data_IF_059153488559
#
_entry.id   IF_059153488559
#
_cell.length_a   1.000
_cell.length_b   1.000
_cell.length_c   1.000
_cell.angle_alpha   90.00
_cell.angle_beta   90.00
_cell.angle_gamma   90.00
#
_symmetry.space_group_name_H-M   'P 1'
#
loop_
_entity.id
_entity.type
_entity.pdbx_description
1 polymer ?
#
# COMPACT_ATOMS: atom_id res chain seq x y z
N UNK A 1 16.68 13.80 -11.91
CA UNK A 1 15.99 13.53 -10.45
C UNK A 1 14.71 12.41 -11.20
N UNK A 2 14.31 11.53 -10.64
CA UNK A 2 13.06 11.08 -11.22
C UNK A 2 12.39 10.03 -10.54
N UNK A 3 10.96 10.07 -10.26
CA UNK A 3 10.11 9.73 -9.25
C UNK A 3 9.47 8.87 -10.06
N UNK A 4 9.58 7.38 -8.82
CA UNK A 4 8.53 6.53 -9.56
C UNK A 4 7.31 5.68 -8.89
N UNK A 5 6.20 4.70 -9.76
CA UNK A 5 5.57 4.89 -9.08
C UNK A 5 5.76 2.99 -9.37
N UNK A 6 5.84 2.36 -8.29
CA UNK A 6 5.94 0.87 -9.02
C UNK A 6 4.36 0.48 -8.97
N UNK A 7 4.26 -0.31 -9.65
CA UNK A 7 2.45 -0.17 -10.53
C UNK A 7 2.22 -1.58 -10.70
N UNK A 8 1.27 -2.18 -9.62
CA UNK A 8 0.61 -3.72 -10.18
C UNK A 8 -0.31 -3.31 -10.88
N UNK A 9 -0.95 -4.53 -11.84
CA UNK A 9 -2.25 -3.96 -12.60
C UNK A 9 -3.33 -4.95 -12.45
N UNK A 10 -3.47 -6.13 -11.67
CA UNK A 10 -4.30 -6.96 -11.18
C UNK A 10 -4.40 -6.40 -9.20
N UNK A 11 -5.78 -5.82 -9.11
CA UNK A 11 -6.46 -5.31 -7.72
C UNK A 11 -5.99 -3.79 -7.69
N UNK A 12 -5.52 -3.36 -8.84
CA UNK A 12 -4.82 -2.01 -9.02
C UNK A 12 -5.94 -0.75 -9.94
N UNK A 13 -5.64 -1.58 -11.17
CA UNK A 13 -6.17 -0.57 -12.17
C UNK A 13 -7.34 -2.16 -12.77
N UNK A 14 -6.98 -3.41 -12.51
CA UNK A 14 -7.60 -4.85 -13.46
C UNK A 14 -8.41 -5.25 -11.88
N UNK A 15 -9.29 -5.09 -11.73
CA UNK A 15 -9.99 -5.46 -10.48
C UNK A 15 -10.48 -7.05 -10.29
N UNK A 16 -10.53 -7.65 -9.19
CA UNK A 16 -10.05 -9.24 -8.76
C UNK A 16 -11.14 -9.41 -7.95
N UNK A 17 -11.98 -8.70 -7.62
CA UNK A 17 -13.65 -9.19 -7.39
C UNK A 17 -14.69 -8.05 -8.34
N UNK A 18 -16.28 -9.43 -8.09
CA UNK A 18 -17.24 -8.88 -8.69
C UNK A 18 -17.85 -7.47 -7.95
N UNK A 19 -17.27 -7.15 -6.97
CA UNK A 19 -17.95 -6.17 -6.32
C UNK A 19 -18.11 -4.76 -6.91
N UNK A 20 -18.96 -4.39 -7.99
CA UNK A 20 -19.11 -3.20 -8.86
C UNK A 20 -18.09 -2.68 -9.93
N UNK A 21 -18.00 -3.67 -10.92
CA UNK A 21 -17.10 -3.78 -12.14
C UNK A 21 -17.96 -4.09 -13.11
N UNK A 22 -18.09 -3.74 -13.87
CA UNK A 22 -18.72 -4.26 -15.64
C UNK A 22 -17.93 -4.94 -16.09
N UNK A 23 -17.39 -5.63 -16.24
CA UNK A 23 -16.58 -6.74 -16.60
C UNK A 23 -15.10 -7.02 -15.94
N UNK A 24 -15.45 -8.40 -15.33
CA UNK A 24 -14.04 -9.38 -15.07
C UNK A 24 -13.15 -10.32 -15.97
N UNK A 25 -12.20 -10.11 -15.85
CA UNK A 25 -11.41 -10.92 -16.30
C UNK A 25 -11.82 -12.53 -16.90
N UNK A 26 -11.75 -12.93 -18.03
CA UNK A 26 -12.22 -13.92 -18.97
C UNK A 26 -11.80 -15.41 -18.09
N UNK A 27 -10.59 -15.34 -17.19
CA UNK A 27 -10.45 -16.50 -16.72
C UNK A 27 -11.18 -16.72 -15.19
N UNK A 28 -11.77 -15.86 -14.71
CA UNK A 28 -12.72 -15.34 -13.79
C UNK A 28 -13.95 -15.96 -13.77
N UNK A 29 -14.38 -15.69 -14.89
CA UNK A 29 -15.98 -15.78 -15.32
C UNK A 29 -15.92 -17.31 -16.05
N UNK A 30 -14.85 -18.24 -16.14
CA UNK A 30 -14.94 -19.35 -17.54
C UNK A 30 -15.06 -19.38 -18.95
N UNK A 31 -15.29 -17.81 -19.47
CA UNK A 31 -15.19 -17.76 -20.64
C UNK A 31 -14.45 -17.64 -21.54
N UNK A 32 -14.08 -18.32 -22.46
CA UNK A 32 -13.14 -18.76 -23.46
C UNK A 32 -14.17 -18.47 -24.87
N UNK A 33 -13.72 -17.22 -25.75
CA UNK A 33 -14.29 -17.14 -27.08
C UNK A 33 -12.85 -16.45 -27.99
N UNK A 34 -12.45 -17.28 -28.75
CA UNK A 34 -11.14 -16.41 -29.20
C UNK A 34 -11.88 -15.43 -30.34
N UNK A 35 -13.27 -16.08 -31.05
CA UNK A 35 -13.74 -14.97 -32.33
C UNK A 35 -13.68 -13.34 -31.35
N UNK A 36 -14.63 -13.60 -30.45
CA UNK A 36 -14.53 -12.08 -29.62
C UNK A 36 -13.77 -11.29 -29.26
N UNK A 37 -12.41 -12.20 -28.86
CA UNK A 37 -11.39 -11.52 -28.60
C UNK A 37 -10.75 -10.46 -29.28
N UNK A 38 -10.60 -11.26 -30.65
CA UNK A 38 -10.26 -10.92 -32.15
C UNK A 38 -11.15 -9.44 -32.90
N UNK A 39 -12.22 -10.05 -32.80
CA UNK A 39 -13.08 -8.72 -33.05
C UNK A 39 -12.73 -7.12 -32.27
N UNK A 40 -12.72 -7.49 -30.75
CA UNK A 40 -12.09 -6.37 -30.19
C UNK A 40 -10.81 -5.95 -30.31
N UNK A 41 -9.80 -6.66 -30.77
CA UNK A 41 -8.19 -6.64 -31.04
C UNK A 41 -8.04 -5.64 -32.15
N UNK A 42 -9.39 -6.00 -33.03
CA UNK A 42 -9.33 -5.47 -34.49
C UNK A 42 -8.89 -3.93 -34.41
N UNK A 43 -9.94 -2.97 -33.84
CA UNK A 43 -10.07 -1.50 -33.34
C UNK A 43 -8.76 -1.23 -33.27
N UNK A 44 -8.44 -2.33 -32.04
CA UNK A 44 -6.76 -1.45 -31.75
C UNK A 44 -5.62 -1.42 -32.32
N UNK A 45 -5.41 -2.76 -33.54
CA UNK A 45 -4.47 -3.09 -34.13
C UNK A 45 -4.52 -2.09 -35.12
N UNK A 46 -5.26 -1.80 -35.84
CA UNK A 46 -5.98 -0.61 -36.87
C UNK A 46 -5.56 0.69 -36.21
N UNK A 47 -5.83 0.78 -35.20
CA UNK A 47 -5.72 2.34 -34.42
C UNK A 47 -4.45 2.45 -33.72
N UNK A 48 -3.32 1.60 -33.21
CA UNK A 48 -1.79 1.84 -32.93
C UNK A 48 -1.00 0.91 -33.75
N UNK A 49 -1.32 0.42 -34.39
CA UNK A 49 0.01 -0.70 -34.89
C UNK A 49 0.18 -1.71 -34.39
N UNK A 50 -0.40 -2.13 -33.74
CA UNK A 50 -0.25 -3.35 -32.26
C UNK A 50 -0.68 -4.51 -33.03
N UNK A 51 0.10 -4.99 -34.18
CA UNK A 51 0.08 -6.25 -34.74
C UNK A 51 0.86 -7.63 -33.74
N UNK A 52 1.80 -7.00 -32.67
CA UNK A 52 2.61 -8.27 -32.11
C UNK A 52 2.20 -8.16 -30.75
N UNK A 53 0.93 -7.84 -30.56
CA UNK A 53 0.30 -7.92 -28.94
C UNK A 53 -0.95 -9.14 -29.26
N UNK A 54 -1.17 -9.60 -27.92
CA UNK A 54 -2.11 -10.82 -28.14
C UNK A 54 -3.93 -10.43 -28.10
N UNK A 55 -4.31 -11.20 -28.61
CA UNK A 55 -5.75 -10.13 -28.85
C UNK A 55 -7.02 -10.44 -27.53
N UNK A 56 -6.56 -11.53 -26.53
CA UNK A 56 -6.52 -11.65 -25.36
C UNK A 56 -6.47 -10.73 -24.36
N UNK A 57 -5.12 -10.48 -24.41
CA UNK A 57 -4.18 -9.27 -24.26
C UNK A 57 -4.74 -7.75 -24.02
N UNK A 58 -5.10 -7.52 -25.23
CA UNK A 58 -5.64 -6.56 -25.91
C UNK A 58 -7.37 -6.63 -25.60
N UNK A 59 -7.91 -7.64 -25.23
CA UNK A 59 -9.32 -7.58 -25.01
C UNK A 59 -9.07 -7.29 -23.34
N UNK A 60 -8.65 -7.96 -22.72
CA UNK A 60 -8.69 -7.59 -20.71
C UNK A 60 -7.74 -6.25 -20.87
N UNK A 61 -7.68 -5.32 -21.52
CA UNK A 61 -6.97 -3.94 -21.60
C UNK A 61 -8.09 -3.09 -21.43
N UNK A 62 -8.63 -3.68 -22.28
CA UNK A 62 -9.71 -2.70 -23.18
C UNK A 62 -11.09 -3.00 -22.37
N UNK A 63 -11.57 -3.52 -21.65
CA UNK A 63 -12.56 -4.21 -20.97
C UNK A 63 -12.71 -4.48 -19.65
N UNK A 64 -11.28 -5.26 -18.94
CA UNK A 64 -11.50 -5.13 -17.72
C UNK A 64 -10.75 -4.32 -17.04
N UNK A 65 -9.56 -3.56 -17.54
CA UNK A 65 -9.06 -2.51 -16.62
C UNK A 65 -9.78 -1.27 -17.00
N UNK A 66 -10.23 -1.13 -15.57
CA UNK A 66 -11.06 0.04 -14.95
C UNK A 66 -10.75 1.24 -15.60
N UNK A 67 -11.83 2.25 -16.23
CA UNK A 67 -10.95 3.50 -16.73
C UNK A 67 -10.86 4.51 -15.78
N UNK A 68 -11.44 4.46 -15.35
CA UNK A 68 -11.12 5.41 -13.82
C UNK A 68 -9.87 5.27 -13.18
N UNK A 69 -9.86 3.78 -12.59
CA UNK A 69 -8.71 4.09 -12.33
C UNK A 69 -7.67 3.90 -12.86
N UNK A 70 -7.24 3.85 -13.88
CA UNK A 70 -6.12 4.13 -15.14
C UNK A 70 -6.34 5.99 -15.27
N UNK A 71 -7.48 6.49 -15.06
CA UNK A 71 -7.49 8.04 -15.34
C UNK A 71 -6.67 8.87 -13.96
N UNK A 72 -7.01 7.74 -12.94
CA UNK A 72 -6.58 8.20 -11.39
C UNK A 72 -5.07 8.11 -11.33
N UNK A 73 -4.50 6.82 -11.87
CA UNK A 73 -2.98 6.54 -12.01
C UNK A 73 -2.63 7.82 -12.91
N UNK A 74 -3.08 7.93 -14.07
CA UNK A 74 -2.62 9.40 -14.92
C UNK A 74 -2.88 10.75 -14.13
N UNK A 75 -3.75 10.75 -13.35
CA UNK A 75 -3.80 12.14 -12.61
C UNK A 75 -2.26 12.30 -11.96
N UNK A 76 -2.36 11.30 -10.91
CA UNK A 76 -0.95 10.78 -10.09
C UNK A 76 0.10 11.40 -10.56
N UNK A 77 0.30 10.36 -12.14
CA UNK A 77 1.27 10.63 -12.71
C UNK A 77 1.85 12.17 -12.92
N UNK A 78 0.67 12.84 -13.50
CA UNK A 78 0.92 13.90 -13.66
C UNK A 78 1.09 15.23 -13.23
N UNK A 79 0.64 14.99 -11.40
CA UNK A 79 0.25 15.82 -10.62
C UNK A 79 2.24 15.75 -9.64
N UNK A 80 2.69 14.64 -10.07
CA UNK A 80 3.73 14.44 -9.18
C UNK A 80 5.02 14.49 -10.36
N UNK A 81 5.00 14.62 -11.60
CA UNK A 81 6.03 14.24 -12.59
C UNK A 81 7.07 12.68 -12.34
N UNK A 82 5.76 11.92 -12.14
CA UNK A 82 6.22 10.38 -12.14
C UNK A 82 6.76 9.63 -12.65
N UNK A 83 7.23 8.09 -12.84
CA UNK A 83 7.31 7.36 -13.88
C UNK A 83 6.70 6.15 -13.84
N UNK A 84 6.09 5.32 -14.58
CA UNK A 84 6.02 4.22 -14.54
C UNK A 84 7.43 3.06 -14.28
N UNK A 85 7.10 2.06 -13.27
CA UNK A 85 8.41 0.82 -13.04
C UNK A 85 7.17 0.10 -13.12
N UNK A 86 7.00 -1.17 -14.26
CA UNK A 86 6.30 -2.17 -14.16
C UNK A 86 6.70 -3.09 -13.15
N UNK A 87 5.32 -3.46 -11.88
CA UNK A 87 5.87 -4.42 -10.98
C UNK A 87 4.66 -5.27 -10.96
N UNK A 88 4.17 -6.31 -11.69
CA UNK A 88 3.43 -7.43 -11.42
C UNK A 88 3.70 -8.88 -12.00
N UNK A 89 2.55 -9.58 -11.84
CA UNK A 89 2.45 -10.55 -12.32
C UNK A 89 2.57 -10.79 -13.63
N UNK A 90 1.84 -9.97 -14.36
CA UNK A 90 2.18 -10.20 -15.66
C UNK A 90 3.26 -9.52 -16.78
N UNK A 91 4.30 -9.00 -15.61
CA UNK A 91 5.94 -9.44 -16.55
C UNK A 91 6.17 -10.94 -17.12
N UNK A 92 5.82 -12.16 -16.20
CA UNK A 92 6.47 -13.19 -16.46
C UNK A 92 6.04 -13.41 -17.99
N UNK A 93 4.90 -12.73 -18.66
CA UNK A 93 4.30 -13.19 -19.49
C UNK A 93 4.53 -12.07 -20.78
N UNK A 94 4.94 -10.95 -20.01
CA UNK A 94 5.49 -9.72 -20.89
C UNK A 94 6.74 -9.04 -21.02
N UNK A 95 7.14 -8.82 -21.59
CA UNK A 95 8.61 -7.95 -21.62
C UNK A 95 8.70 -6.37 -22.12
N UNK A 96 9.66 -5.58 -21.82
CA UNK A 96 9.64 -4.42 -22.50
C UNK A 96 9.13 -4.17 -23.93
N UNK A 97 8.62 -5.15 -24.57
CA UNK A 97 8.18 -4.68 -26.07
C UNK A 97 6.75 -4.44 -26.21
N UNK A 98 6.10 -5.60 -25.05
CA UNK A 98 5.29 -5.35 -25.19
C UNK A 98 4.28 -4.64 -24.20
N UNK A 99 4.90 -4.36 -22.99
CA UNK A 99 4.19 -3.97 -21.90
C UNK A 99 3.61 -2.20 -22.51
N UNK A 100 5.01 -1.48 -22.89
CA UNK A 100 4.54 -0.19 -23.80
C UNK A 100 3.06 0.00 -24.45
N UNK A 101 2.95 -1.12 -25.24
CA UNK A 101 2.06 -1.38 -26.12
C UNK A 101 0.58 -1.26 -25.18
N UNK A 102 0.17 -1.69 -24.34
CA UNK A 102 -0.49 -2.11 -23.36
C UNK A 102 -0.98 -1.10 -22.26
N UNK A 103 -0.01 -0.45 -22.26
CA UNK A 103 -0.12 1.33 -21.47
C UNK A 103 -0.63 1.94 -22.52
N UNK A 104 0.00 1.87 -23.83
CA UNK A 104 -0.53 2.95 -24.92
C UNK A 104 -2.15 2.85 -24.61
N UNK A 105 -2.64 1.94 -24.75
CA UNK A 105 -4.42 1.20 -24.70
C UNK A 105 -5.17 2.10 -23.74
N UNK A 106 -3.75 1.61 -22.27
CA UNK A 106 -4.26 2.45 -21.38
C UNK A 106 -4.17 4.27 -21.15
N UNK A 107 -3.85 4.88 -22.53
CA UNK A 107 -3.51 6.27 -22.41
C UNK A 107 -2.45 6.61 -21.10
N UNK A 108 -1.24 5.73 -21.26
CA UNK A 108 -0.19 5.86 -19.53
C UNK A 108 1.34 4.95 -19.93
N UNK A 109 1.20 5.15 -21.71
CA UNK A 109 2.43 5.01 -22.20
C UNK A 109 3.25 5.49 -21.96
N UNK A 110 3.54 7.58 -22.53
CA UNK A 110 4.10 8.26 -22.10
C UNK A 110 4.87 8.37 -20.07
N UNK A 111 4.27 7.75 -19.71
CA UNK A 111 5.26 7.56 -18.17
C UNK A 111 6.20 6.26 -18.09
N UNK A 112 5.80 5.17 -18.67
CA UNK A 112 5.91 4.03 -18.95
C UNK A 112 7.77 3.97 -18.92
N UNK A 113 8.54 3.55 -18.13
CA UNK A 113 10.29 3.72 -18.17
C UNK A 113 10.86 2.58 -18.05
N UNK A 114 10.42 1.41 -17.29
CA UNK A 114 10.54 0.25 -17.22
C UNK A 114 9.95 -0.81 -16.64
N UNK A 115 10.65 -2.10 -16.54
CA UNK A 115 10.44 -2.90 -15.38
C UNK A 115 11.25 -3.27 -14.81
N UNK A 116 11.09 -4.21 -13.25
CA UNK A 116 11.42 -4.05 -12.45
C UNK A 116 11.53 -5.80 -12.58
N UNK A 117 12.62 -6.41 -12.61
CA UNK A 117 12.94 -7.28 -12.67
C UNK A 117 13.56 -8.17 -11.66
N UNK A 118 12.79 -9.70 -10.96
CA UNK A 118 13.91 -10.06 -10.10
C UNK A 118 12.99 -11.02 -9.70
N UNK A 119 13.55 -11.98 -8.68
CA UNK A 119 12.99 -13.54 -8.15
C UNK A 119 11.55 -13.50 -7.58
N UNK A 120 11.60 -12.47 -6.62
CA UNK A 120 10.27 -11.76 -6.61
C UNK A 120 10.01 -10.37 -6.87
N UNK A 121 9.10 -9.70 -5.94
CA UNK A 121 8.71 -8.19 -5.76
C UNK A 121 9.60 -7.55 -5.09
N UNK A 122 10.14 -8.11 -4.17
CA UNK A 122 11.11 -7.44 -3.40
C UNK A 122 12.58 -6.99 -3.80
N UNK A 123 12.96 -8.37 -3.85
CA UNK A 123 13.63 -8.44 -4.86
C UNK A 123 13.83 -7.27 -6.06
N UNK A 124 13.12 -7.47 -7.24
CA UNK A 124 12.87 -6.45 -8.39
C UNK A 124 13.00 -5.33 -8.28
N UNK A 125 12.24 -4.52 -7.07
CA UNK A 125 11.86 -3.34 -7.02
C UNK A 125 13.62 -3.14 -5.88
N UNK A 126 14.58 -3.61 -5.50
CA UNK A 126 15.33 -3.13 -4.76
C UNK A 126 16.76 -3.40 -5.38
N UNK A 127 16.56 -3.91 -7.20
CA UNK A 127 17.43 -3.75 -7.84
C UNK A 127 17.41 -3.13 -8.74
N UNK A 128 16.08 -2.74 -9.02
CA UNK A 128 15.86 -1.64 -9.89
C UNK A 128 16.44 -0.51 -8.68
N UNK A 129 16.34 -0.06 -7.85
CA UNK A 129 16.30 1.05 -6.99
C UNK A 129 17.89 1.13 -7.46
N UNK A 130 18.60 -0.10 -6.44
CA UNK A 130 20.21 -0.21 -6.21
C UNK A 130 20.69 0.51 -7.77
N UNK A 131 20.24 -0.59 -9.02
CA UNK A 131 20.96 0.24 -10.41
C UNK A 131 20.30 1.49 -11.50
N UNK A 132 19.12 1.89 -10.29
CA UNK A 132 18.75 3.37 -10.76
C UNK A 132 18.95 4.53 -9.78
N UNK A 133 20.35 5.37 -9.09
CA UNK A 133 20.18 5.99 -8.52
C UNK A 133 20.26 7.64 -8.78
N UNK A 134 19.89 7.89 -10.14
CA UNK A 134 18.91 9.34 -9.99
C UNK A 134 17.44 9.30 -9.58
N UNK A 135 16.81 7.92 -9.09
CA UNK A 135 15.64 7.62 -8.64
C UNK A 135 15.62 8.38 -7.09
N UNK A 136 14.86 9.33 -7.19
CA UNK A 136 14.81 10.24 -5.93
C UNK A 136 13.97 10.04 -4.59
N UNK A 137 12.58 9.38 -5.52
CA UNK A 137 11.15 8.95 -4.90
C UNK A 137 10.79 7.79 -5.31
N UNK A 138 9.89 6.95 -4.33
CA UNK A 138 9.09 6.22 -5.35
C UNK A 138 7.78 6.20 -4.48
N UNK A 139 6.93 5.44 -4.94
CA UNK A 139 6.21 4.46 -4.22
C UNK A 139 5.77 3.25 -4.74
N UNK A 140 5.27 2.22 -4.36
CA UNK A 140 4.50 0.85 -4.50
C UNK A 140 3.22 0.94 -4.98
N UNK A 141 2.36 1.24 -5.47
CA UNK A 141 0.87 0.34 -5.68
C UNK A 141 0.46 -0.96 -5.87
N UNK A 142 -0.29 -1.61 -5.03
CA UNK A 142 -0.15 -3.31 -4.79
C UNK A 142 -1.42 -3.39 -4.72
N UNK A 143 -2.51 -4.49 -4.73
CA UNK A 143 -3.62 -4.95 -3.58
C UNK A 143 -2.95 -5.88 -2.70
N UNK A 144 -2.06 -6.61 -3.05
CA UNK A 144 -1.90 -7.73 -2.02
C UNK A 144 -0.85 -7.01 -0.95
N UNK A 145 -1.14 -7.03 0.59
CA UNK A 145 -0.37 -6.78 1.81
C UNK A 145 0.88 -7.77 2.03
N UNK A 146 1.67 -8.07 0.90
CA UNK A 146 3.16 -8.88 0.86
C UNK A 146 4.08 -8.83 2.56
N UNK A 147 3.61 -9.60 3.56
CA UNK A 147 4.42 -9.45 4.95
C UNK A 147 5.85 -8.43 4.66
N UNK A 148 6.79 -9.41 3.69
CA UNK A 148 7.98 -8.92 3.33
C UNK A 148 8.40 -7.59 2.65
N UNK A 149 7.53 -7.27 2.03
CA UNK A 149 7.30 -5.84 1.14
C UNK A 149 6.93 -4.79 2.62
N UNK A 150 6.28 -4.98 3.33
CA UNK A 150 5.47 -4.19 4.16
C UNK A 150 6.86 -3.90 5.04
N UNK A 151 8.04 -5.20 5.25
CA UNK A 151 8.94 -4.84 6.40
C UNK A 151 9.80 -3.92 5.93
N UNK A 152 10.39 -3.84 4.20
CA UNK A 152 11.27 -3.12 3.78
C UNK A 152 10.54 -2.01 3.39
N UNK A 153 9.67 -1.83 2.63
CA UNK A 153 8.85 -0.22 2.08
C UNK A 153 7.42 -0.24 2.45
N UNK A 154 7.08 -0.55 3.42
CA UNK A 154 5.83 -0.34 3.62
C UNK A 154 5.44 1.07 4.05
N UNK A 155 6.28 2.13 4.13
CA UNK A 155 6.48 3.29 4.46
C UNK A 155 5.48 4.08 2.79
N UNK A 156 6.53 3.54 1.80
CA UNK A 156 6.41 3.43 0.44
C UNK A 156 5.17 2.46 -0.25
N UNK A 157 4.47 1.95 0.62
CA UNK A 157 3.11 1.07 -0.02
C UNK A 157 1.99 1.33 0.08
N UNK A 158 1.11 1.62 -0.87
CA UNK A 158 0.06 1.78 -0.98
C UNK A 158 -0.77 0.87 -1.32
N UNK A 159 -1.76 0.09 -0.57
CA UNK A 159 -2.45 -0.87 -1.00
C UNK A 159 -4.06 -0.63 -1.54
N UNK A 160 -4.52 -1.10 -2.43
CA UNK A 160 -5.70 -1.07 -3.18
C UNK A 160 -6.54 -2.08 -2.45
N UNK A 161 -7.53 -1.59 -2.54
CA UNK A 161 -8.90 -2.70 -2.20
C UNK A 161 -9.49 -3.01 -3.36
N UNK A 162 -9.24 -3.78 -4.25
CA UNK A 162 -9.73 -4.53 -5.54
C UNK A 162 -9.39 -2.97 -7.01
N UNK A 163 -9.56 -2.04 -6.40
CA UNK A 163 -9.09 -0.82 -7.16
C UNK A 163 -8.37 0.25 -6.61
N UNK A 164 -7.68 0.96 -6.97
CA UNK A 164 -6.86 2.22 -6.43
C UNK A 164 -7.85 3.49 -6.01
N UNK A 165 -8.29 3.77 -5.02
CA UNK A 165 -9.48 4.78 -4.64
C UNK A 165 -8.74 6.23 -4.88
N UNK A 166 -9.49 7.15 -4.57
CA UNK A 166 -8.83 8.35 -4.26
C UNK A 166 -7.66 8.76 -2.93
N UNK A 167 -8.08 8.06 -1.87
CA UNK A 167 -7.50 7.76 -0.68
C UNK A 167 -5.91 7.48 -1.01
N UNK A 168 -6.46 6.23 -1.90
CA UNK A 168 -4.50 5.47 -2.15
C UNK A 168 -3.51 6.50 -3.11
N UNK A 169 -4.88 7.33 -4.18
CA UNK A 169 -3.98 8.30 -4.80
C UNK A 169 -3.36 9.32 -4.16
N UNK A 170 -4.31 9.64 -3.36
CA UNK A 170 -3.68 11.29 -2.22
C UNK A 170 -2.33 10.54 -1.66
N UNK A 171 -2.60 9.24 -0.43
CA UNK A 171 -1.49 9.06 -0.09
C UNK A 171 -0.32 8.75 -1.07
N UNK A 172 -0.17 7.89 -2.11
CA UNK A 172 0.73 8.13 -3.20
C UNK A 172 1.51 9.38 -3.72
N UNK A 173 0.49 10.25 -3.68
CA UNK A 173 0.96 11.47 -4.18
C UNK A 173 1.81 12.49 -3.17
N UNK A 174 1.62 12.05 -1.80
CA UNK A 174 1.67 12.55 -0.61
C UNK A 174 3.67 11.99 -0.16
N UNK A 175 3.13 10.48 -0.57
CA UNK A 175 4.63 10.26 -0.18
C UNK A 175 6.19 10.61 -1.87
N UNK A 176 5.22 10.92 -2.75
CA UNK A 176 6.37 11.35 -3.88
C UNK A 176 6.53 12.36 -4.09
N UNK A 177 5.68 13.41 -2.63
CA UNK A 177 5.84 14.82 -2.53
C UNK A 177 7.23 15.02 -1.42
N UNK A 178 7.48 13.83 -0.84
CA UNK A 178 8.06 13.79 0.57
C UNK A 178 7.02 15.11 1.58
N UNK A 179 5.95 14.61 1.09
CA UNK A 179 5.14 15.65 2.12
C UNK A 179 5.14 14.85 4.13
N UNK A 180 5.04 13.21 3.55
CA UNK A 180 5.35 12.88 4.90
C UNK A 180 7.33 12.47 5.17
N UNK A 181 7.69 12.76 6.48
CA UNK A 181 8.66 12.57 6.67
C UNK A 181 8.82 11.69 8.56
N UNK A 182 9.54 11.10 8.76
CA UNK A 182 9.64 10.63 9.90
C UNK A 182 10.86 11.07 10.25
N UNK A 183 10.88 11.31 11.62
CA UNK A 183 12.25 11.23 12.31
C UNK A 183 12.41 10.47 13.96
N UNK A 184 13.04 9.87 13.99
CA UNK A 184 13.19 8.93 15.68
C UNK A 184 14.05 9.81 16.14
N UNK A 185 13.75 10.22 17.33
CA UNK A 185 14.54 10.76 18.70
C UNK A 185 14.42 10.48 19.85
N UNK A 186 15.25 9.98 20.50
CA UNK A 186 15.76 9.45 21.79
C UNK A 186 14.39 8.47 21.54
N UNK A 187 14.83 7.66 20.84
CA UNK A 187 13.39 6.57 20.67
C UNK A 187 11.66 6.99 20.49
N UNK A 188 11.55 8.17 20.38
CA UNK A 188 10.31 8.94 19.89
C UNK A 188 10.18 9.02 18.53
N UNK A 189 9.12 8.25 17.78
CA UNK A 189 8.58 8.62 16.35
C UNK A 189 8.00 9.67 16.35
N UNK A 190 8.17 10.27 15.19
CA UNK A 190 7.39 11.83 14.47
C UNK A 190 7.23 11.65 13.63
N UNK A 191 6.28 11.74 13.11
CA UNK A 191 5.47 11.88 11.71
C UNK A 191 4.88 13.09 11.22
N UNK A 192 5.81 14.26 10.53
CA UNK A 192 5.55 15.22 9.89
C UNK A 192 5.27 15.16 8.64
N UNK A 193 3.80 16.25 8.26
CA UNK A 193 3.43 16.21 6.81
C UNK A 193 3.87 18.21 6.75
N UNK A 194 4.48 18.02 5.41
CA UNK A 194 4.94 19.19 5.23
C UNK A 194 6.21 19.73 6.44
N UNK A 195 6.23 20.84 6.90
CA UNK A 195 6.84 20.86 8.57
C UNK A 195 5.98 20.96 9.67
N UNK A 196 4.95 20.42 9.34
CA UNK A 196 3.77 20.65 10.47
C UNK A 196 4.06 19.03 11.07
N UNK A 197 4.40 18.78 12.38
CA UNK A 197 4.10 17.42 13.35
C UNK A 197 3.16 17.38 13.40
N UNK A 198 2.53 16.35 12.41
CA UNK A 198 1.27 15.50 12.74
C UNK A 198 1.41 14.13 14.13
N UNK A 199 2.45 13.90 14.02
CA UNK A 199 2.29 13.27 15.19
C UNK A 199 3.84 13.29 15.91
N UNK A 200 3.30 12.93 17.18
CA UNK A 200 4.34 12.48 18.21
C UNK A 200 4.36 11.41 18.70
N UNK A 201 4.99 10.50 18.86
CA UNK A 201 4.61 9.13 19.08
C UNK A 201 5.87 8.93 20.54
N UNK A 202 5.63 8.90 21.80
CA UNK A 202 6.38 9.03 22.58
C UNK A 202 6.39 7.60 23.68
N UNK A 203 7.67 6.96 23.35
CA UNK A 203 7.72 5.60 23.89
C UNK A 203 7.98 5.98 25.77
N UNK A 204 6.66 5.02 26.10
CA UNK A 204 6.58 4.56 27.26
C UNK A 204 7.17 3.27 27.96
N UNK A 205 8.33 3.59 28.37
CA UNK A 205 8.33 1.98 29.43
C UNK A 205 8.09 0.33 28.96
N UNK A 206 9.21 -0.19 28.62
CA UNK A 206 9.03 -1.95 29.04
C UNK A 206 8.62 -2.35 30.56
N UNK A 207 7.62 -3.31 30.40
CA UNK A 207 7.55 -3.66 31.98
C UNK A 207 8.11 -4.69 31.84
N UNK A 208 9.07 -5.98 32.09
CA UNK A 208 9.16 -7.31 32.03
C UNK A 208 8.94 -7.92 33.38
N UNK A 209 7.19 -8.20 33.45
CA UNK A 209 7.27 -9.37 34.36
C UNK A 209 7.08 -10.41 33.44
N UNK A 210 8.04 -11.71 33.75
CA UNK A 210 8.09 -12.95 33.08
C UNK A 210 8.59 -12.68 31.14
N UNK A 211 9.42 -11.90 30.96
CA UNK A 211 10.55 -11.87 30.15
C UNK A 211 9.69 -11.20 28.74
N UNK A 212 8.87 -10.49 28.75
CA UNK A 212 7.55 -10.16 27.85
C UNK A 212 8.24 -8.40 27.46
N UNK A 213 8.34 -7.81 26.27
CA UNK A 213 8.78 -6.70 26.24
C UNK A 213 6.96 -5.71 25.39
N UNK A 214 7.02 -4.92 25.97
CA UNK A 214 5.39 -4.11 25.60
C UNK A 214 6.10 -2.95 25.62
N UNK A 215 6.04 -2.50 23.92
CA UNK A 215 6.23 -1.40 23.22
C UNK A 215 5.41 -0.29 23.35
N UNK A 216 4.74 0.22 24.21
CA UNK A 216 3.48 1.44 23.90
C UNK A 216 4.46 2.79 23.35
N UNK A 217 3.15 3.03 22.50
CA UNK A 217 3.53 4.30 21.70
C UNK A 217 2.23 5.41 21.91
N UNK A 218 2.41 6.33 22.51
CA UNK A 218 1.36 7.77 22.91
C UNK A 218 1.42 8.26 21.52
N UNK A 219 0.28 8.50 20.73
CA UNK A 219 0.08 8.62 19.55
C UNK A 219 -0.89 10.15 19.22
N UNK A 220 -0.05 11.17 19.28
CA UNK A 220 -1.02 12.23 19.02
C UNK A 220 -1.19 13.34 18.00
N UNK A 221 -2.56 12.97 16.99
CA UNK A 221 -2.66 13.43 16.15
C UNK A 221 -3.36 15.00 15.76
N UNK A 222 -3.12 15.55 15.06
CA UNK A 222 -3.43 17.48 15.04
C UNK A 222 -3.84 17.45 13.51
N UNK A 223 -4.59 16.65 13.23
CA UNK A 223 -5.35 17.23 11.75
C UNK A 223 -6.26 15.65 11.63
N UNK A 224 -7.62 15.71 11.38
CA UNK A 224 -8.15 15.12 11.45
C UNK A 224 -8.74 13.80 10.39
N UNK A 225 -8.08 14.77 8.92
CA UNK A 225 -8.42 13.79 7.45
C UNK A 225 -6.91 13.17 7.47
N UNK A 226 -5.57 13.49 8.25
CA UNK A 226 -4.66 12.64 7.74
C UNK A 226 -4.77 11.85 9.12
N UNK A 227 -5.91 11.21 9.98
CA UNK A 227 -5.83 10.22 11.03
C UNK A 227 -5.26 8.73 10.34
N UNK A 228 -5.92 8.23 9.02
CA UNK A 228 -6.59 7.36 8.79
C UNK A 228 -5.24 6.75 8.10
N UNK A 229 -4.75 8.11 6.92
CA UNK A 229 -2.84 7.85 6.83
C UNK A 229 -2.00 7.57 7.37
N UNK A 230 -1.75 8.30 8.20
CA UNK A 230 -1.05 9.04 9.55
C UNK A 230 -0.96 7.05 10.61
N UNK A 231 -1.85 6.61 10.67
CA UNK A 231 -1.93 5.15 11.58
C UNK A 231 -1.68 4.56 10.55
N UNK A 232 -2.07 4.26 9.32
CA UNK A 232 -1.12 3.06 8.36
C UNK A 232 0.25 3.38 8.19
N UNK A 233 0.33 4.37 8.34
CA UNK A 233 1.89 4.59 7.87
C UNK A 233 3.03 4.14 9.19
N UNK A 234 2.11 4.76 10.42
CA UNK A 234 2.60 4.18 11.41
C UNK A 234 2.79 2.67 11.82
N UNK A 235 1.79 2.63 11.48
CA UNK A 235 1.64 0.32 12.21
C UNK A 235 2.51 0.14 11.01
N UNK A 236 2.50 0.46 9.81
CA UNK A 236 3.78 -0.74 8.70
C UNK A 236 5.19 -0.21 9.41
N UNK A 237 5.72 1.28 9.73
CA UNK A 237 6.86 1.35 10.30
C UNK A 237 6.90 1.28 11.88
N UNK A 238 6.24 0.60 12.62
CA UNK A 238 6.43 -0.38 13.99
C UNK A 238 6.15 -1.66 13.58
N UNK A 239 5.93 -1.78 12.62
CA UNK A 239 5.96 -3.54 12.21
C UNK A 239 7.60 -3.78 11.87
N UNK A 240 8.09 -2.87 10.66
CA UNK A 240 9.57 -3.09 10.75
C UNK A 240 10.10 -2.65 11.37
N UNK A 241 10.34 -1.69 12.66
CA UNK A 241 11.11 -1.86 13.89
C UNK A 241 10.24 -3.12 14.63
N UNK A 242 9.73 -3.44 14.68
CA UNK A 242 9.40 -4.79 16.00
C UNK A 242 9.92 -6.09 15.61
N UNK A 243 10.22 -6.17 14.29
CA UNK A 243 10.90 -7.08 12.94
C UNK A 243 12.65 -7.01 13.73
N UNK A 244 13.08 -5.72 13.24
CA UNK A 244 14.33 -5.51 13.52
C UNK A 244 15.04 -5.61 14.97
N UNK A 245 13.95 -5.20 16.24
CA UNK A 245 14.53 -5.58 17.50
C UNK A 245 13.90 -7.85 17.63
N UNK A 246 13.72 -8.09 16.51
CA UNK A 246 13.18 -9.93 16.98
C UNK A 246 12.46 -10.03 17.72
N UNK A 247 11.74 -8.62 18.08
CA UNK A 247 10.16 -9.54 19.03
C UNK A 247 9.50 -10.27 18.29
N UNK A 248 8.95 -11.40 18.91
CA UNK A 248 7.55 -12.30 18.41
C UNK A 248 6.52 -12.34 19.04
N UNK A 249 5.38 -11.86 18.15
CA UNK A 249 4.19 -11.86 18.61
C UNK A 249 3.10 -10.26 18.48
N UNK A 250 2.24 -9.92 18.02
CA UNK A 250 1.20 -9.44 18.44
C UNK A 250 1.69 -7.50 18.10
N UNK A 251 0.42 -6.87 17.76
CA UNK A 251 0.24 -5.42 17.92
C UNK A 251 -1.25 -5.52 18.41
N UNK A 252 -1.07 -4.44 19.97
CA UNK A 252 -2.27 -4.43 20.80
C UNK A 252 -2.89 -2.82 20.22
N UNK A 253 -3.75 -2.61 19.13
CA UNK A 253 -4.30 -1.12 18.93
C UNK A 253 -5.24 -0.70 20.13
N UNK A 254 -4.83 0.15 21.58
CA UNK A 254 -6.05 0.58 21.94
C UNK A 254 -5.95 2.32 21.97
N UNK A 255 -7.39 2.21 21.76
CA UNK A 255 -7.70 3.32 21.71
C UNK A 255 -9.10 3.99 23.37
N UNK A 256 -8.14 4.70 23.79
CA UNK A 256 -8.93 4.62 25.37
C UNK A 256 -9.39 6.69 25.08
N UNK A 257 -10.76 6.80 24.70
CA UNK A 257 -11.56 7.48 25.53
C UNK A 257 -12.17 8.29 26.38
N UNK A 258 -11.82 7.20 27.65
CA UNK A 258 -12.19 7.68 28.77
C UNK A 258 -11.18 8.19 29.72
N UNK A 259 -9.84 8.19 29.58
CA UNK A 259 -8.77 8.34 30.23
C UNK A 259 -8.38 10.42 29.94
N UNK A 260 -8.91 10.75 29.21
CA UNK A 260 -8.69 12.20 28.28
C UNK A 260 -9.79 12.48 28.44
N UNK A 261 -11.08 12.59 28.67
CA UNK A 261 -11.96 13.71 28.54
C UNK A 261 -11.79 15.14 29.15
N UNK A 262 -10.31 15.52 29.30
CA UNK A 262 -10.11 17.08 29.70
C UNK A 262 -9.44 17.78 28.58
N UNK A 263 -9.20 16.79 27.61
CA UNK A 263 -8.51 17.88 26.03
C UNK A 263 -9.26 17.85 24.93
N UNK A 264 -9.70 18.82 24.60
CA UNK A 264 -10.92 19.14 23.60
C UNK A 264 -10.04 19.17 22.10
N UNK A 265 -9.21 18.52 21.67
CA UNK A 265 -8.48 18.41 20.43
C UNK A 265 -7.40 17.32 19.55
N UNK A 266 -7.13 16.35 20.93
CA UNK A 266 -6.13 15.50 21.05
C UNK A 266 -6.69 14.01 20.96
N UNK A 267 -6.68 13.20 19.79
CA UNK A 267 -6.75 11.92 20.30
C UNK A 267 -5.45 10.83 20.22
N UNK A 268 -5.78 10.33 21.05
CA UNK A 268 -4.46 9.12 21.75
C UNK A 268 -4.51 7.77 21.63
N UNK A 269 -3.69 7.39 20.89
CA UNK A 269 -3.66 5.61 20.69
C UNK A 269 -2.04 4.96 21.57
N UNK A 270 -2.49 3.84 22.10
CA UNK A 270 -1.61 3.25 22.65
C UNK A 270 -1.20 1.99 21.80
N UNK A 271 -0.41 1.84 20.64
CA UNK A 271 -0.14 0.84 19.48
C UNK A 271 1.01 -0.23 20.59
N UNK A 272 0.94 -1.40 21.34
CA UNK A 272 1.43 -2.39 21.86
C UNK A 272 2.00 -3.08 20.96
N UNK A 273 3.51 -4.00 21.92
CA UNK A 273 3.70 -5.36 20.99
C UNK A 273 3.88 -6.09 22.00
N UNK A 274 2.92 -7.61 22.05
CA UNK A 274 2.57 -8.23 23.44
C UNK A 274 3.36 -10.07 22.76
N UNK A 275 4.34 -10.45 23.12
CA UNK A 275 4.68 -11.66 23.53
C UNK A 275 3.38 -12.52 24.02
N UNK A 276 2.39 -13.44 23.32
CA UNK A 276 1.00 -13.95 24.11
C UNK A 276 1.68 -15.32 24.11
N UNK A 277 1.69 -15.83 25.49
CA UNK A 277 1.64 -17.34 25.83
C UNK A 277 0.15 -17.75 25.57
N UNK A 278 0.25 -19.44 25.31
CA UNK A 278 -1.57 -19.62 24.84
C UNK A 278 -1.83 -19.45 26.27
N UNK A 279 -1.93 -19.15 27.56
CA UNK A 279 -2.77 -19.17 28.29
C UNK A 279 -3.35 -17.84 29.11
N UNK A 280 -3.67 -16.56 27.81
CA UNK A 280 -4.56 -15.72 27.76
C UNK A 280 -4.31 -14.63 29.10
N UNK A 281 -3.54 -14.58 30.28
CA UNK A 281 -3.80 -13.98 31.21
C UNK A 281 -3.37 -12.26 30.85
N UNK A 282 -4.28 -11.28 31.12
CA UNK A 282 -4.08 -9.81 30.66
C UNK A 282 -3.44 -8.89 32.02
N UNK A 283 -2.98 -8.10 31.67
CA UNK A 283 -2.46 -7.11 32.62
C UNK A 283 -2.90 -6.09 32.46
N UNK A 284 -4.12 -5.12 32.20
CA UNK A 284 -3.87 -3.76 32.71
C UNK A 284 -6.10 -3.29 32.05
N UNK A 285 -6.89 -2.52 33.58
CA UNK A 285 -7.97 -2.58 32.53
C UNK A 285 -8.38 -1.50 31.99
N UNK A 286 -7.89 -1.81 30.34
CA UNK A 286 -8.38 -0.78 29.50
C UNK A 286 -9.77 -1.04 28.96
N UNK A 287 -10.97 -0.41 28.82
CA UNK A 287 -12.30 -0.70 28.79
C UNK A 287 -12.12 -1.28 27.08
N UNK A 288 -11.47 -0.85 26.11
CA UNK A 288 -11.69 -0.79 25.06
C UNK A 288 -10.07 -1.34 24.64
N UNK A 289 -9.64 -2.52 24.95
CA UNK A 289 -7.93 -2.83 24.30
C UNK A 289 -8.36 -3.61 23.09
N UNK A 290 -8.07 -3.31 22.12
CA UNK A 290 -8.00 -4.55 20.64
C UNK A 290 -6.74 -5.25 20.94
N UNK A 291 -6.65 -6.22 21.07
CA UNK A 291 -5.58 -7.15 20.96
C UNK A 291 -5.97 -7.73 19.26
N UNK A 292 -5.10 -7.32 18.61
CA UNK A 292 -4.65 -7.81 16.85
C UNK A 292 -3.85 -8.79 16.89
N UNK A 293 -4.16 -9.73 16.90
CA UNK A 293 -3.03 -11.08 17.00
C UNK A 293 -2.07 -10.78 16.21
N UNK A 294 -1.17 -12.02 16.23
CA UNK A 294 0.13 -12.34 15.19
C UNK A 294 -0.25 -12.71 14.02
N UNK A 295 -1.34 -13.39 14.21
CA UNK A 295 -2.27 -14.07 12.63
C UNK A 295 -2.36 -13.02 11.84
N UNK A 296 -2.97 -12.03 12.40
CA UNK A 296 -3.49 -11.40 11.03
C UNK A 296 -2.32 -10.14 10.56
N UNK A 297 -2.66 -9.88 9.22
CA UNK A 297 -1.78 -8.76 8.33
C UNK A 297 -1.95 -7.38 8.97
N UNK A 298 -1.11 -6.75 8.73
CA UNK A 298 -0.96 -5.18 9.10
C UNK A 298 -2.27 -4.43 8.54
N UNK A 299 -2.72 -5.10 7.15
CA UNK A 299 -4.16 -4.62 6.69
C UNK A 299 -5.40 -5.11 7.81
N UNK A 300 -5.48 -6.38 8.01
CA UNK A 300 -6.49 -7.08 8.63
C UNK A 300 -6.16 -6.09 9.85
N UNK A 301 -5.27 -5.70 10.98
CA UNK A 301 -5.25 -5.03 12.12
C UNK A 301 -5.98 -3.70 11.83
N UNK A 302 -5.91 -2.70 10.22
CA UNK A 302 -6.20 -1.50 9.97
C UNK A 302 -7.88 -2.24 9.79
N UNK A 303 -8.46 -2.44 9.43
CA UNK A 303 -10.05 -3.10 9.13
C UNK A 303 -10.42 -3.22 9.95
N UNK A 304 -10.04 -4.28 11.41
CA UNK A 304 -10.53 -4.45 12.51
C UNK A 304 -10.49 -2.69 13.37
N UNK A 305 -9.85 -2.08 13.37
CA UNK A 305 -9.50 -0.85 13.67
C UNK A 305 -10.57 0.12 12.69
N UNK A 306 -10.79 -0.25 11.34
CA UNK A 306 -11.99 1.16 10.61
C UNK A 306 -13.47 0.00 10.71
N UNK A 307 -13.44 -1.15 11.36
CA UNK A 307 -14.93 -1.23 11.70
C UNK A 307 -15.35 -1.12 12.98
N UNK A 308 -14.25 -0.61 14.48
CA UNK A 308 -14.64 -0.23 15.18
C UNK A 308 -15.21 0.96 15.57
N UNK A 309 -16.38 1.64 15.58
CA UNK A 309 -17.40 2.15 15.77
C UNK A 309 -16.62 3.68 16.67
N UNK A 310 -15.87 4.65 16.24
CA UNK A 310 -15.73 5.71 16.48
C UNK A 310 -17.25 6.90 16.83
#
# INVERSE_FOLDING_TARGET
MTKIVFLDIDGVISPTESSGHEVLHPERIGHYDEQYYLEAAKKHRQKYNMSYLDSYDMYVVDTCWSTLAMQKIKNLLLATDSKIVMESSWIHSYNEKNMPGLLAMAGLKDFYLNIAYGKDKLDGITKYLNNHPEVTDFVIIDDEDYWYLAQNYGFYLVQSNDVISDEDCLMAKDILQRRYRFTILDNDIYLWYDDKKILASKYRYSHSSRGKLLLVYQVRIFNKQMIKPAIRILIKQLTKYAYDLNCDDGFVLVANREYFKRIKTDFWFVIGYQRVNINGEFLTNINEAVMVHSEYSPLEKIELWEKMRF
#
